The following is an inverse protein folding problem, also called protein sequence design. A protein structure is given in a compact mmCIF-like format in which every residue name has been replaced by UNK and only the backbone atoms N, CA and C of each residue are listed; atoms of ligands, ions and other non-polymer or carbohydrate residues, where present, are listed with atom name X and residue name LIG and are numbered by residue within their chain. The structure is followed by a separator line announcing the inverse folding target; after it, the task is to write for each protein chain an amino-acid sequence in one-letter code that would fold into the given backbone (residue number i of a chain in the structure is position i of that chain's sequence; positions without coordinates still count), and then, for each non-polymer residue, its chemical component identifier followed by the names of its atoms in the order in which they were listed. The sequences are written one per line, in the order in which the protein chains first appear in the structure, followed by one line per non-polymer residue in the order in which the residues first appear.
data_IF_643569891106
#
_entry.id   IF_643569891106
#
_cell.length_a   1.000
_cell.length_b   1.000
_cell.length_c   1.000
_cell.angle_alpha   90.00
_cell.angle_beta   90.00
_cell.angle_gamma   90.00
#
_symmetry.space_group_name_H-M   'P 1'
#
loop_
_entity.id
_entity.type
_entity.pdbx_description
1 polymer ?
#
# COMPACT_ATOMS: atom_id res chain seq x y z
N UNK A 1 -23.26 -1.14 22.69
CA UNK A 1 -22.96 -1.53 20.87
C UNK A 1 -21.27 -0.73 20.67
N UNK A 2 -20.42 -1.72 20.95
CA UNK A 2 -19.02 -1.25 20.82
C UNK A 2 -18.80 -1.08 19.67
N UNK A 3 -17.80 -0.33 19.15
CA UNK A 3 -17.27 0.76 18.11
C UNK A 3 -16.57 -0.25 16.98
N UNK A 4 -16.79 -1.48 16.50
CA UNK A 4 -15.85 -2.11 15.84
C UNK A 4 -14.55 -1.96 15.33
N UNK A 5 -13.98 -0.41 15.38
CA UNK A 5 -12.71 0.21 15.14
C UNK A 5 -11.77 0.11 16.46
N UNK A 6 -12.27 -0.03 17.71
CA UNK A 6 -11.60 -0.02 18.55
C UNK A 6 -10.44 -1.90 18.53
N UNK A 7 -10.89 -1.91 17.50
CA UNK A 7 -9.47 -2.97 17.25
C UNK A 7 -8.26 -2.42 16.97
N UNK A 8 -6.89 -2.79 17.53
CA UNK A 8 -5.76 -2.37 16.97
C UNK A 8 -5.24 -2.44 15.39
N UNK A 9 -5.52 -1.69 14.83
CA UNK A 9 -4.96 -1.41 13.49
C UNK A 9 -3.55 -2.49 12.84
N UNK A 10 -3.93 -3.00 11.95
CA UNK A 10 -2.31 -3.40 11.79
C UNK A 10 -1.32 -2.35 11.32
N UNK A 11 -0.33 -2.09 11.52
CA UNK A 11 1.27 -1.37 10.99
C UNK A 11 1.66 -1.52 9.83
N UNK A 12 1.38 -2.70 9.11
CA UNK A 12 2.50 -3.83 8.30
C UNK A 12 1.14 -3.64 7.33
N UNK A 13 1.76 -3.97 6.02
CA UNK A 13 0.94 -4.36 4.61
C UNK A 13 2.18 -5.07 3.81
N UNK A 14 1.50 -5.88 3.04
CA UNK A 14 2.05 -6.52 1.49
C UNK A 14 1.10 -6.14 0.68
N UNK A 15 1.76 -5.68 -0.27
CA UNK A 15 0.98 -5.78 -1.99
C UNK A 15 1.70 -6.28 -2.78
N UNK A 16 0.66 -7.25 -3.08
CA UNK A 16 1.30 -8.25 -4.53
C UNK A 16 1.34 -7.98 -5.49
N UNK A 17 2.16 -7.72 -6.02
CA UNK A 17 2.05 -6.89 -7.67
C UNK A 17 2.96 -7.32 -8.96
N UNK A 18 3.35 -8.85 -8.64
CA UNK A 18 4.24 -9.58 -9.15
C UNK A 18 3.71 -9.81 -10.65
N UNK A 19 2.97 -9.89 -10.87
CA UNK A 19 1.90 -10.81 -11.89
C UNK A 19 2.28 -9.61 -13.35
N UNK A 20 1.64 -10.77 -14.66
CA UNK A 20 2.32 -9.95 -15.66
C UNK A 20 0.89 -9.32 -16.00
N UNK A 21 -0.14 -9.40 -15.82
CA UNK A 21 -0.95 -8.11 -16.11
C UNK A 21 -2.06 -8.97 -17.52
N UNK A 22 -1.66 -9.72 -18.01
CA UNK A 22 -2.23 -10.05 -19.30
C UNK A 22 -3.70 -9.58 -19.41
N UNK A 23 -4.41 -10.27 -18.31
CA UNK A 23 -6.02 -9.66 -18.99
C UNK A 23 -6.49 -8.15 -19.27
N UNK A 24 -5.45 -7.40 -18.87
CA UNK A 24 -5.57 -5.73 -18.71
C UNK A 24 -5.13 -5.24 -19.50
N UNK A 25 -4.47 -5.93 -20.80
CA UNK A 25 -4.27 -5.78 -22.45
C UNK A 25 -5.25 -4.97 -22.99
N UNK A 26 -4.66 -3.62 -23.64
CA UNK A 26 -3.61 -3.11 -23.90
C UNK A 26 -2.99 -2.61 -22.50
N UNK A 27 -3.48 -1.67 -21.82
CA UNK A 27 -3.00 -1.21 -21.00
C UNK A 27 -1.85 -1.76 -20.17
N UNK A 28 -1.53 -3.21 -20.14
CA UNK A 28 -0.42 -3.79 -19.82
C UNK A 28 0.91 -4.27 -20.30
N UNK A 29 0.78 -3.48 -21.80
CA UNK A 29 1.96 -4.00 -22.44
C UNK A 29 3.00 -3.11 -22.25
N UNK A 30 3.01 -2.14 -21.83
CA UNK A 30 4.42 -0.92 -21.35
C UNK A 30 4.20 -0.84 -20.27
N UNK A 31 3.88 -1.73 -19.45
CA UNK A 31 4.06 -1.00 -17.75
C UNK A 31 3.18 -2.43 -17.11
N UNK A 32 3.62 -2.51 -15.74
CA UNK A 32 3.26 -3.63 -14.73
C UNK A 32 1.65 -2.87 -14.44
N UNK A 33 0.62 -3.77 -14.10
CA UNK A 33 -0.51 -3.64 -13.91
C UNK A 33 -0.62 -2.38 -12.49
N UNK A 34 0.15 -2.85 -11.50
CA UNK A 34 0.08 -1.65 -10.37
C UNK A 34 0.34 0.15 -11.03
N UNK A 35 1.15 -0.11 -12.13
CA UNK A 35 1.13 0.98 -12.68
C UNK A 35 0.38 1.62 -14.17
N UNK A 36 -1.02 0.83 -13.89
CA UNK A 36 -1.93 1.26 -15.21
C UNK A 36 -2.81 2.59 -14.40
N UNK A 37 -2.32 3.94 -14.79
CA UNK A 37 -3.60 4.78 -14.44
C UNK A 37 -4.65 4.48 -14.16
N UNK A 38 -5.33 5.13 -13.53
CA UNK A 38 -7.22 5.24 -13.02
C UNK A 38 -7.61 6.27 -13.65
N UNK A 39 -8.21 6.42 -15.19
CA UNK A 39 -8.45 7.65 -15.29
C UNK A 39 -8.96 8.44 -15.10
N UNK A 40 -8.64 9.90 -14.93
CA UNK A 40 -9.21 10.76 -14.65
C UNK A 40 -8.53 11.42 -13.30
N UNK A 41 -7.63 10.49 -12.97
CA UNK A 41 -6.83 10.76 -11.18
C UNK A 41 -5.46 10.98 -11.66
N UNK A 42 -5.44 11.13 -12.79
CA UNK A 42 -3.50 10.95 -12.92
C UNK A 42 -2.85 10.15 -11.85
N UNK A 43 -3.15 9.06 -11.35
CA UNK A 43 -3.31 8.43 -10.38
C UNK A 43 -2.81 7.00 -10.67
N UNK A 44 -1.36 6.00 -10.74
CA UNK A 44 -1.62 4.67 -10.72
C UNK A 44 -2.46 3.95 -9.78
N UNK A 45 -3.00 2.56 -10.24
CA UNK A 45 -3.99 1.53 -9.32
C UNK A 45 -2.79 1.75 -7.82
N UNK A 46 -1.12 1.70 -7.94
CA UNK A 46 -0.92 1.17 -6.65
C UNK A 46 -0.85 2.66 -6.09
N UNK A 47 -0.98 3.91 -6.46
CA UNK A 47 -0.74 4.97 -5.61
C UNK A 47 -2.55 5.08 -4.96
N UNK A 48 -3.43 4.98 -4.98
CA UNK A 48 -4.27 4.36 -4.84
C UNK A 48 -4.56 3.71 -3.47
N UNK A 49 -4.37 2.23 -3.65
CA UNK A 49 -4.02 1.32 -2.58
C UNK A 49 -3.43 1.79 -1.54
N UNK A 50 -1.70 2.74 -1.77
CA UNK A 50 -0.82 2.77 -0.88
C UNK A 50 -1.94 4.51 -0.08
N UNK A 51 -2.41 5.12 -0.62
CA UNK A 51 -3.11 5.71 -0.18
C UNK A 51 -4.40 5.66 1.11
N UNK A 52 -4.78 4.55 0.56
CA UNK A 52 -5.95 3.79 1.05
C UNK A 52 -5.32 2.79 2.62
N UNK A 53 -4.40 2.67 2.50
CA UNK A 53 -3.67 1.62 3.44
C UNK A 53 -3.16 3.24 4.22
N UNK A 54 -2.19 4.22 3.76
CA UNK A 54 -2.36 5.09 4.83
C UNK A 54 -2.97 6.06 5.74
N UNK A 55 -4.26 6.28 4.87
CA UNK A 55 -5.70 6.04 5.82
C UNK A 55 -6.14 5.27 6.89
N UNK A 56 -5.80 4.09 6.17
CA UNK A 56 -6.18 3.26 7.24
C UNK A 56 -4.78 3.37 9.06
N UNK A 57 -4.14 3.89 8.48
CA UNK A 57 -3.15 3.60 9.56
C UNK A 57 -1.66 3.05 9.27
N UNK A 58 -1.79 2.26 8.15
CA UNK A 58 -0.72 1.44 7.84
C UNK A 58 0.49 2.28 7.76
N UNK A 59 1.62 1.86 8.08
CA UNK A 59 2.82 2.52 8.15
C UNK A 59 4.15 2.23 7.27
N UNK A 60 3.90 0.85 7.12
CA UNK A 60 4.87 0.00 6.92
C UNK A 60 4.59 -0.60 5.51
N UNK A 61 4.89 -0.76 4.46
CA UNK A 61 4.26 -1.20 3.02
C UNK A 61 5.25 -2.18 2.29
N UNK A 62 5.39 -3.22 2.44
CA UNK A 62 6.25 -4.07 1.41
C UNK A 62 5.51 -4.53 -0.56
N UNK A 63 5.68 -4.10 -1.47
CA UNK A 63 5.05 -4.37 -2.57
C UNK A 63 6.33 -5.37 -3.26
N UNK A 64 5.48 -6.60 -3.09
CA UNK A 64 6.17 -7.52 -3.93
C UNK A 64 6.29 -7.23 -5.44
N UNK A 65 7.35 -7.05 -6.49
CA UNK A 65 7.54 -6.53 -7.40
C UNK A 65 8.02 -7.60 -8.57
N UNK A 66 7.56 -8.00 -9.35
CA UNK A 66 7.64 -9.17 -10.59
C UNK A 66 8.23 -8.47 -11.85
N UNK A 67 7.47 -8.37 -12.87
CA UNK A 67 7.52 -8.11 -14.25
C UNK A 67 7.37 -6.52 -14.53
N UNK A 68 8.44 -6.23 -15.00
CA UNK A 68 8.73 -4.63 -14.97
C UNK A 68 9.05 -4.02 -13.94
N UNK A 69 9.56 -4.65 -13.06
CA UNK A 69 9.45 -4.57 -11.43
C UNK A 69 10.18 -2.71 -10.97
N UNK A 70 11.11 -2.04 -12.15
CA UNK A 70 11.79 -1.00 -12.40
C UNK A 70 11.05 -0.03 -12.78
N UNK A 71 9.83 -0.43 -13.57
CA UNK A 71 9.19 1.14 -13.53
C UNK A 71 8.47 1.45 -12.04
N UNK A 72 7.68 0.23 -11.49
CA UNK A 72 7.70 0.40 -10.75
C UNK A 72 7.92 1.05 -9.06
N UNK A 73 9.73 0.82 -8.89
CA UNK A 73 10.19 0.81 -7.91
C UNK A 73 10.73 3.02 -8.49
N UNK A 74 11.05 3.30 -9.44
CA UNK A 74 11.09 4.25 -9.92
C UNK A 74 10.12 5.13 -9.66
N UNK A 75 9.07 4.90 -9.80
CA UNK A 75 7.40 5.42 -9.23
C UNK A 75 7.60 5.65 -7.88
N UNK A 76 7.76 4.51 -7.57
CA UNK A 76 7.74 4.66 -5.66
C UNK A 76 8.49 5.73 -4.69
N UNK A 77 9.98 5.50 -6.20
CA UNK A 77 11.18 6.59 -5.08
C UNK A 77 10.80 8.14 -5.19
N UNK A 78 9.90 8.64 -6.36
CA UNK A 78 9.47 9.61 -6.56
C UNK A 78 8.04 10.14 -6.50
N UNK A 79 7.08 8.90 -5.70
CA UNK A 79 5.81 9.33 -5.68
C UNK A 79 5.43 9.89 -4.36
N UNK A 80 4.94 11.03 -3.98
CA UNK A 80 4.29 11.65 -2.98
C UNK A 80 3.37 11.01 -2.37
N UNK A 81 3.89 10.45 -1.14
CA UNK A 81 2.74 9.64 -0.44
C UNK A 81 2.26 9.91 0.71
N UNK A 82 1.42 10.33 1.75
CA UNK A 82 0.50 10.96 2.52
C UNK A 82 1.75 10.21 3.66
N UNK A 83 2.73 10.95 4.02
CA UNK A 83 3.23 10.74 5.61
C UNK A 83 2.25 10.85 6.66
N UNK A 84 1.69 9.69 7.13
CA UNK A 84 1.04 10.18 8.55
C UNK A 84 2.62 10.50 9.62
N UNK A 85 2.09 11.58 10.38
CA UNK A 85 2.76 11.53 11.36
C UNK A 85 2.42 9.97 12.31
N UNK A 86 3.41 9.44 13.17
CA UNK A 86 2.86 8.30 14.25
C UNK A 86 2.13 9.18 15.47
N UNK A 87 0.84 9.07 14.98
CA UNK A 87 -0.19 8.99 16.14
C UNK A 87 0.26 8.20 17.19
N UNK A 88 1.21 8.78 18.31
CA UNK A 88 1.63 8.37 19.37
C UNK A 88 0.19 7.29 19.93
N UNK A 89 0.58 5.75 19.68
CA UNK A 89 -0.13 4.50 19.50
C UNK A 89 0.14 4.44 21.38
N UNK A 90 -0.71 4.65 22.08
CA UNK A 90 -0.32 4.01 23.38
C UNK A 90 -0.09 2.80 23.63
N UNK A 91 1.04 2.73 24.15
CA UNK A 91 1.45 0.60 24.42
C UNK A 91 1.03 0.40 24.72
N UNK A 92 0.30 -0.90 24.29
CA UNK A 92 -0.60 -2.04 24.49
C UNK A 92 -0.07 -2.41 25.95
N UNK A 93 -0.54 -2.32 27.10
CA UNK A 93 0.30 -2.65 28.12
C UNK A 93 0.30 -4.51 28.24
N UNK A 94 -0.67 -4.83 27.38
CA UNK A 94 -0.66 -6.78 27.48
C UNK A 94 0.28 -7.02 27.06
N UNK A 95 1.62 -6.53 26.58
CA UNK A 95 3.01 -7.29 26.22
C UNK A 95 3.89 -7.48 27.33
N UNK A 96 3.44 -6.83 28.37
CA UNK A 96 4.08 -7.29 29.95
C UNK A 96 4.34 -8.14 30.65
N UNK A 97 3.32 -9.34 30.52
CA UNK A 97 3.03 -9.76 31.13
C UNK A 97 3.01 -11.56 30.71
N UNK A 98 4.19 -12.26 30.09
CA UNK A 98 4.67 -13.35 29.60
C UNK A 98 5.73 -13.42 29.72
N UNK A 99 6.36 -14.33 30.71
CA UNK A 99 7.90 -14.88 30.65
C UNK A 99 8.98 -14.02 31.15
#
# INVERSE_FOLDING_TARGET
MTDPRAVTRPAQAVVLAGGQGTRLRPYTDDRPKPMVEIPGTGTPIIGHQLTWLAEEGVTDVVVSCGHLAEVLQKWLETADLPSRSPRSSRRNPSAAAAA
#
